data_IF_845422371374
#
_entry.id   IF_845422371374
#
_cell.length_a   1.000
_cell.length_b   1.000
_cell.length_c   1.000
_cell.angle_alpha   90.00
_cell.angle_beta   90.00
_cell.angle_gamma   90.00
#
_symmetry.space_group_name_H-M   'P 1'
#
loop_
_entity.id
_entity.type
_entity.pdbx_description
1 polymer ?
#
# COMPACT_ATOMS: atom_id res chain seq x y z
N UNK A 1 3.81 -23.07 -11.45
CA UNK A 1 4.19 -21.59 -11.28
C UNK A 1 3.75 -21.57 -9.82
N UNK A 2 3.67 -20.13 -9.29
CA UNK A 2 3.51 -19.85 -8.11
C UNK A 2 2.20 -19.89 -7.57
N UNK A 3 1.87 -20.48 -6.33
CA UNK A 3 0.56 -20.41 -5.83
C UNK A 3 -0.10 -18.92 -5.29
N UNK A 4 1.26 -18.42 -4.98
CA UNK A 4 1.30 -16.78 -4.52
C UNK A 4 0.44 -15.91 -5.25
N UNK A 5 -0.55 -15.89 -3.84
CA UNK A 5 -1.38 -14.15 -4.20
C UNK A 5 -0.97 -13.13 -4.82
N UNK A 6 -0.85 -12.66 -6.01
CA UNK A 6 -0.21 -11.03 -5.93
C UNK A 6 -1.18 -10.04 -4.96
N UNK A 7 -2.75 -10.43 -4.98
CA UNK A 7 -3.36 -9.51 -4.18
C UNK A 7 -4.08 -9.82 -3.55
N UNK A 8 -4.46 -9.47 -2.50
CA UNK A 8 -4.86 -9.65 -0.80
C UNK A 8 -5.18 -8.21 -0.21
N UNK A 9 -6.29 -9.10 0.93
CA UNK A 9 -6.42 -7.95 1.82
C UNK A 9 -5.53 -7.80 2.78
N UNK A 10 -4.98 -6.83 3.76
CA UNK A 10 -4.39 -6.87 4.56
C UNK A 10 -4.47 -5.50 5.45
N UNK A 11 -4.28 -5.24 6.71
CA UNK A 11 -4.18 -3.84 6.96
C UNK A 11 -3.41 -3.20 7.49
N UNK A 12 -3.60 -2.11 7.23
CA UNK A 12 -2.48 -1.13 7.63
C UNK A 12 -2.53 -0.35 8.42
N UNK A 13 -1.69 -0.47 9.75
CA UNK A 13 -1.41 0.59 10.49
C UNK A 13 -0.35 1.50 10.49
N UNK A 14 -0.74 3.04 10.89
CA UNK A 14 -0.03 4.29 10.49
C UNK A 14 -0.09 4.93 11.84
N UNK A 15 1.09 5.17 12.50
CA UNK A 15 0.63 6.69 13.11
C UNK A 15 0.62 8.01 12.69
N UNK A 16 -0.72 8.56 13.34
CA UNK A 16 -1.47 9.72 13.07
C UNK A 16 -0.37 11.02 13.47
N UNK A 17 -0.68 11.59 12.47
CA UNK A 17 0.45 13.40 11.91
C UNK A 17 0.60 13.69 13.40
N UNK A 18 -0.66 14.29 14.09
CA UNK A 18 -1.01 15.03 14.76
C UNK A 18 -1.31 14.90 16.32
N UNK A 19 -1.48 13.32 16.12
CA UNK A 19 -1.86 12.64 18.00
C UNK A 19 -0.93 12.01 17.66
N UNK A 20 -0.24 11.59 17.11
CA UNK A 20 0.51 9.96 17.20
C UNK A 20 -0.66 8.67 17.57
N UNK A 21 -1.98 8.99 17.53
CA UNK A 21 -2.69 7.52 17.43
C UNK A 21 -2.55 6.81 16.46
N UNK A 22 -2.48 5.61 16.42
CA UNK A 22 -2.75 4.47 15.75
C UNK A 22 -3.86 4.30 14.81
N UNK A 23 -3.60 4.48 13.89
CA UNK A 23 -4.97 4.22 12.61
C UNK A 23 -4.73 3.17 11.93
N UNK A 24 -5.56 1.82 12.01
CA UNK A 24 -5.67 1.09 11.02
C UNK A 24 -6.79 0.95 9.76
N UNK A 25 -6.50 0.36 8.78
CA UNK A 25 -7.21 0.50 7.77
C UNK A 25 -7.19 -0.66 6.91
N UNK A 26 -8.38 -1.69 6.45
CA UNK A 26 -8.38 -2.76 5.87
C UNK A 26 -7.85 -2.46 4.28
N UNK A 27 -7.02 -2.61 3.54
CA UNK A 27 -6.73 -2.45 2.33
C UNK A 27 -6.26 -3.49 1.17
N UNK A 28 -6.67 -3.13 -0.18
CA UNK A 28 -6.15 -4.57 -0.92
C UNK A 28 -4.51 -3.77 -1.20
N UNK A 29 -4.03 -5.11 -1.11
CA UNK A 29 -2.02 -4.44 -1.20
C UNK A 29 -2.10 -5.61 -2.67
N UNK A 30 -0.93 -5.27 -3.42
CA UNK A 30 -0.20 -6.00 -4.25
C UNK A 30 1.17 -6.27 -4.10
N UNK A 31 1.31 -7.40 -3.52
CA UNK A 31 2.98 -7.83 -3.34
C UNK A 31 3.13 -7.76 -4.84
N UNK A 32 4.49 -7.19 -5.24
CA UNK A 32 5.47 -7.23 -5.90
C UNK A 32 6.96 -7.38 -6.06
N UNK A 33 7.87 -7.91 -6.66
CA UNK A 33 9.44 -8.11 -6.07
C UNK A 33 9.54 -7.57 -4.73
N UNK A 34 9.04 -8.77 -3.81
CA UNK A 34 9.07 -9.10 -2.36
C UNK A 34 8.44 -7.73 -1.82
N UNK A 35 7.80 -6.86 -2.11
CA UNK A 35 7.46 -5.65 -1.55
C UNK A 35 5.86 -5.31 -1.63
N UNK A 36 5.05 -4.50 -0.48
CA UNK A 36 4.07 -4.52 -0.49
C UNK A 36 3.70 -2.98 -1.07
N UNK A 37 2.73 -3.02 -1.63
CA UNK A 37 2.07 -1.50 -2.22
C UNK A 37 0.38 -1.72 -2.07
N UNK A 38 0.51 -0.43 -1.94
CA UNK A 38 -0.96 0.08 -1.33
C UNK A 38 -1.36 1.37 -2.54
N UNK A 39 -1.88 1.19 -2.73
CA UNK A 39 -2.95 2.17 -3.79
C UNK A 39 -3.85 3.15 -3.76
N UNK A 40 -3.67 4.40 -3.88
CA UNK A 40 -5.22 5.23 -3.90
C UNK A 40 -5.05 5.96 -4.91
N UNK A 41 -6.46 6.30 -5.64
CA UNK A 41 -7.29 7.31 -6.02
C UNK A 41 -6.72 8.70 -5.85
N UNK A 42 -7.39 9.06 -4.52
CA UNK A 42 -7.13 10.31 -3.87
C UNK A 42 -6.57 10.33 -2.84
N UNK A 43 -5.31 11.16 -2.82
CA UNK A 43 -3.88 11.51 -2.27
C UNK A 43 -4.32 12.39 -1.07
N UNK A 44 -5.17 12.70 -0.74
CA UNK A 44 -5.80 13.20 0.18
C UNK A 44 -6.09 12.15 1.72
N UNK A 45 -6.14 11.14 0.93
CA UNK A 45 -6.58 9.78 2.09
C UNK A 45 -5.61 10.17 3.30
N UNK A 46 -6.45 9.97 4.47
CA UNK A 46 -5.28 10.07 5.85
C UNK A 46 -4.05 9.18 6.23
N UNK A 47 -4.65 7.74 5.95
CA UNK A 47 -3.66 6.61 5.89
C UNK A 47 -2.58 7.20 4.76
N UNK A 48 -2.44 7.40 4.06
CA UNK A 48 -1.62 7.98 2.88
C UNK A 48 -0.56 8.81 3.45
N UNK A 49 -1.06 10.00 3.86
CA UNK A 49 -1.03 11.18 4.16
C UNK A 49 0.08 10.57 5.97
N UNK A 50 -0.55 9.78 6.54
CA UNK A 50 -0.07 9.47 7.89
C UNK A 50 1.33 8.97 7.43
N UNK A 51 1.56 7.89 6.57
CA UNK A 51 2.47 7.13 6.22
C UNK A 51 3.54 7.65 5.44
N UNK A 52 3.20 8.79 4.91
CA UNK A 52 4.20 9.74 4.23
C UNK A 52 4.54 10.45 5.24
N UNK A 53 4.28 11.45 6.38
CA UNK A 53 4.28 11.67 7.56
C UNK A 53 5.48 10.71 8.60
N UNK A 54 4.92 9.84 8.78
CA UNK A 54 5.94 8.79 9.66
C UNK A 54 5.63 7.16 8.55
N UNK A 55 7.08 7.03 8.09
CA UNK A 55 7.20 5.85 7.70
C UNK A 55 6.94 4.66 8.26
N UNK A 56 7.58 5.07 9.17
CA UNK A 56 7.39 3.40 10.52
C UNK A 56 6.07 3.21 10.52
N UNK A 57 5.88 1.60 9.73
CA UNK A 57 4.56 1.51 9.46
C UNK A 57 4.39 -0.45 9.68
N UNK A 58 3.32 -0.92 10.09
CA UNK A 58 3.20 -2.34 10.41
C UNK A 58 1.88 -2.39 9.76
N UNK A 59 2.44 -3.52 9.23
CA UNK A 59 1.10 -4.45 8.44
C UNK A 59 0.74 -5.79 8.80
N UNK A 60 -0.58 -6.36 8.64
CA UNK A 60 -1.30 -7.29 9.59
C UNK A 60 -1.64 -8.06 8.11
N UNK A 61 -1.44 -9.55 7.98
CA UNK A 61 -1.79 -9.96 7.25
C UNK A 61 -1.72 -11.37 7.54
N UNK A 62 -3.35 -11.78 7.48
CA UNK A 62 -4.04 -13.30 8.34
C UNK A 62 -3.11 -13.06 9.40
N UNK A 63 -3.65 -12.19 10.42
CA UNK A 63 -2.97 -12.30 11.87
C UNK A 63 -1.98 -12.01 12.40
N UNK A 64 -1.08 -11.70 11.25
CA UNK A 64 0.53 -11.58 11.46
C UNK A 64 0.58 -10.63 11.22
N UNK A 65 1.39 -9.91 12.11
CA UNK A 65 2.42 -8.96 12.24
C UNK A 65 3.46 -8.20 11.68
N UNK A 66 3.66 -7.42 10.70
CA UNK A 66 5.26 -7.09 10.08
C UNK A 66 5.33 -5.57 9.98
N UNK A 67 6.07 -5.22 10.41
CA UNK A 67 6.81 -4.07 10.50
C UNK A 67 7.83 -3.89 9.08
N UNK A 68 7.48 -2.31 8.48
CA UNK A 68 8.32 -2.08 7.61
C UNK A 68 8.19 -0.82 7.35
N UNK A 69 8.89 -0.31 6.53
CA UNK A 69 9.20 1.55 6.05
C UNK A 69 8.73 1.60 4.60
N UNK A 70 7.54 2.44 4.87
CA UNK A 70 6.71 3.41 3.82
C UNK A 70 7.46 4.44 3.17
N UNK A 71 7.43 4.77 2.13
CA UNK A 71 7.56 5.88 0.81
C UNK A 71 6.83 5.70 -0.17
N UNK A 72 6.79 6.73 -0.98
CA UNK A 72 6.05 7.19 -2.29
C UNK A 72 6.95 6.87 -3.39
N UNK A 73 5.65 6.32 -4.39
CA UNK A 73 6.28 5.99 -5.29
C UNK A 73 6.37 6.99 -6.15
N UNK A 74 7.40 7.42 -7.03
CA UNK A 74 6.97 8.25 -7.94
C UNK A 74 7.70 8.11 -9.50
N UNK A 75 7.69 6.58 -9.50
CA UNK A 75 8.20 5.98 -10.99
C UNK A 75 6.63 5.67 -11.61
N UNK A 76 6.00 6.61 -12.73
CA UNK A 76 5.15 6.52 -13.16
C UNK A 76 4.55 5.29 -13.99
N UNK A 77 5.79 4.31 -13.99
CA UNK A 77 5.59 3.20 -15.11
C UNK A 77 5.07 1.85 -13.87
N UNK A 78 5.95 2.20 -12.79
CA UNK A 78 5.83 1.35 -11.43
C UNK A 78 4.27 1.65 -10.91
N UNK A 79 3.77 2.53 -10.97
CA UNK A 79 2.26 2.88 -10.53
C UNK A 79 1.44 2.13 -11.58
N UNK A 80 1.91 2.38 -12.63
CA UNK A 80 0.70 1.81 -13.72
C UNK A 80 1.08 0.27 -13.72
N UNK A 81 1.54 -0.51 -13.56
CA UNK A 81 2.37 -1.81 -13.12
C UNK A 81 1.50 -2.34 -12.12
N UNK A 82 1.17 -1.92 -11.20
CA UNK A 82 0.72 -1.65 -9.67
C UNK A 82 -0.76 -1.38 -9.96
N UNK A 83 -1.40 -0.61 -10.45
CA UNK A 83 -2.49 -0.67 -11.52
C UNK A 83 -2.91 -1.48 -11.68
N UNK A 84 -2.34 -1.94 -12.71
CA UNK A 84 -2.52 -3.68 -13.64
C UNK A 84 -2.87 -4.93 -12.70
N UNK A 85 -2.08 -4.95 -11.51
CA UNK A 85 -1.85 -6.13 -11.01
C UNK A 85 -2.87 -6.43 -10.11
N UNK A 86 -3.56 -4.78 -9.62
CA UNK A 86 -4.51 -4.75 -8.97
C UNK A 86 -5.98 -4.79 -9.54
N UNK A 87 -6.40 -4.64 -10.82
CA UNK A 87 -7.48 -4.35 -11.40
C UNK A 87 -7.53 -4.95 -12.46
N UNK A 88 -8.26 -5.99 -12.85
CA UNK A 88 -8.51 -6.93 -14.41
C UNK A 88 -8.88 -5.54 -14.98
N UNK A 89 -10.12 -5.25 -14.76
CA UNK A 89 -10.70 -3.47 -15.43
C UNK A 89 -9.82 -2.95 -16.06
N UNK A 90 -9.56 -2.86 -17.23
CA UNK A 90 -8.71 -1.75 -18.10
C UNK A 90 -9.09 -0.47 -17.72
N UNK A 91 -10.12 0.31 -17.86
CA UNK A 91 -10.50 1.07 -17.32
C UNK A 91 -9.78 2.02 -16.00
N UNK A 92 -9.64 0.68 -14.83
CA UNK A 92 -9.54 1.21 -13.67
C UNK A 92 -7.50 1.09 -13.30
N UNK A 93 -7.47 0.11 -14.47
CA UNK A 93 -5.74 -0.29 -14.20
C UNK A 93 -5.42 1.01 -14.85
N UNK A 94 -5.81 1.67 -16.02
CA UNK A 94 -5.30 2.96 -16.79
C UNK A 94 -5.58 4.60 -15.43
N UNK A 95 -6.22 4.26 -14.94
CA UNK A 95 -6.40 5.40 -13.83
C UNK A 95 -5.32 5.88 -12.86
N UNK A 96 -4.89 6.97 -12.94
CA UNK A 96 -3.82 8.10 -12.09
C UNK A 96 -4.04 7.79 -10.74
N UNK A 97 -3.10 7.18 -10.38
CA UNK A 97 -3.07 6.28 -8.80
C UNK A 97 -1.94 6.95 -7.92
N UNK A 98 -1.89 7.08 -6.93
CA UNK A 98 -0.77 7.42 -5.54
C UNK A 98 -0.66 5.56 -5.21
N UNK A 99 0.45 5.42 -5.19
CA UNK A 99 1.08 4.78 -4.67
C UNK A 99 1.75 4.34 -3.78
N UNK A 100 1.98 3.53 -2.66
CA UNK A 100 2.66 3.68 -1.60
C UNK A 100 3.52 1.90 -1.35
N UNK A 101 4.54 2.35 -1.62
CA UNK A 101 5.28 0.97 -1.44
C UNK A 101 6.14 0.84 0.32
N UNK A 102 5.89 -0.18 0.55
CA UNK A 102 6.25 -0.71 1.96
C UNK A 102 7.28 -1.63 2.02
N UNK A 103 8.59 -1.67 2.31
CA UNK A 103 9.62 -2.20 2.22
C UNK A 103 9.82 -2.92 3.90
N UNK A 104 9.07 -4.05 3.86
CA UNK A 104 9.42 -4.82 4.71
C UNK A 104 10.72 -5.21 5.68
N UNK A 105 10.80 -5.32 7.22
CA UNK A 105 12.24 -5.24 7.80
C UNK A 105 12.68 -6.84 7.93
#
# INVERSE_FOLDING_TARGET
MSSDEITFKAILETRGRKTEKTHRVELLVVRYNEKLYFSRRNANSDWLKNAIKNPDVRVEINGQYFVGKASLVKDDSLCKKISQLKYEDEKRANEHRVVLEITLD
#
